data_IF_326874665538
#
_entry.id   IF_326874665538
#
_cell.length_a   1.000
_cell.length_b   1.000
_cell.length_c   1.000
_cell.angle_alpha   90.00
_cell.angle_beta   90.00
_cell.angle_gamma   90.00
#
_symmetry.space_group_name_H-M   'P 1'
#
loop_
_entity.id
_entity.type
_entity.pdbx_description
1 polymer ?
#
# COMPACT_ATOMS: atom_id res chain seq x y z
N UNK A 1 -21.51 35.27 -5.63
CA UNK A 1 -20.23 34.78 -5.58
C UNK A 1 -20.97 33.25 -5.32
N UNK A 2 -20.93 32.83 -6.74
CA UNK A 2 -21.16 31.50 -6.82
C UNK A 2 -19.99 30.66 -6.37
N UNK A 3 -19.90 29.49 -5.32
CA UNK A 3 -18.88 29.12 -4.92
C UNK A 3 -18.25 27.67 -6.11
N UNK A 4 -17.27 27.38 -6.62
CA UNK A 4 -17.01 26.58 -7.84
C UNK A 4 -17.70 25.08 -7.06
N UNK A 5 -18.51 24.88 -8.15
CA UNK A 5 -18.69 23.27 -8.04
C UNK A 5 -17.62 22.30 -7.94
N UNK A 6 -17.77 21.75 -6.53
CA UNK A 6 -16.62 20.96 -6.41
C UNK A 6 -17.16 19.70 -7.36
N UNK A 7 -16.15 18.99 -8.21
CA UNK A 7 -16.56 17.86 -8.91
C UNK A 7 -16.33 16.82 -7.69
N UNK A 8 -17.36 16.06 -7.64
CA UNK A 8 -17.36 14.94 -6.37
C UNK A 8 -16.20 13.73 -6.80
N UNK A 9 -14.72 13.86 -5.95
CA UNK A 9 -14.08 12.53 -6.49
C UNK A 9 -15.11 11.32 -6.36
N UNK A 10 -14.45 11.08 -7.83
CA UNK A 10 -15.38 9.63 -7.75
C UNK A 10 -14.39 8.54 -9.15
N UNK A 11 -14.48 7.19 -9.05
CA UNK A 11 -14.12 6.45 -10.21
C UNK A 11 -15.10 6.74 -11.40
N UNK A 12 -14.52 8.19 -12.10
CA UNK A 12 -15.82 8.57 -13.38
C UNK A 12 -15.01 8.49 -14.31
N UNK A 13 -14.47 7.79 -14.87
CA UNK A 13 -13.65 7.45 -15.98
C UNK A 13 -13.09 6.10 -16.19
N UNK A 14 -12.50 5.52 -17.13
CA UNK A 14 -12.64 4.09 -17.35
C UNK A 14 -10.73 3.88 -17.26
N UNK A 15 -9.99 4.43 -17.08
CA UNK A 15 -8.83 4.59 -16.69
C UNK A 15 -8.49 4.33 -15.21
N UNK A 16 -9.37 5.44 -14.32
CA UNK A 16 -9.54 5.07 -12.78
C UNK A 16 -10.05 4.04 -12.50
N UNK A 17 -11.69 3.37 -13.29
CA UNK A 17 -11.99 2.35 -12.88
C UNK A 17 -10.96 1.16 -12.85
N UNK A 18 -9.79 1.08 -13.69
CA UNK A 18 -8.86 -0.14 -13.83
C UNK A 18 -7.85 -0.18 -12.97
N UNK A 19 -7.70 1.52 -12.73
CA UNK A 19 -6.62 1.10 -12.03
C UNK A 19 -6.98 0.70 -10.49
N UNK A 20 -8.03 1.38 -10.00
CA UNK A 20 -9.00 0.96 -9.16
C UNK A 20 -9.66 -0.97 -8.93
N UNK A 21 -9.21 -1.53 -9.79
CA UNK A 21 -9.51 -2.46 -9.97
C UNK A 21 -7.92 -3.73 -9.95
N UNK A 22 -6.93 -2.85 -10.32
CA UNK A 22 -5.46 -3.00 -10.61
C UNK A 22 -5.37 -3.11 -8.80
N UNK A 23 -5.83 -2.26 -8.40
CA UNK A 23 -5.45 -1.78 -6.87
C UNK A 23 -6.04 -3.11 -5.22
N UNK A 24 -7.12 -3.56 -6.10
CA UNK A 24 -7.57 -4.38 -5.73
C UNK A 24 -7.24 -6.02 -5.55
N UNK A 25 -6.70 -6.32 -6.76
CA UNK A 25 -5.63 -7.27 -6.75
C UNK A 25 -5.06 -7.27 -6.31
N UNK A 26 -4.07 -6.55 -6.36
CA UNK A 26 -2.64 -6.40 -5.46
C UNK A 26 -2.62 -6.23 -3.86
N UNK A 27 -3.85 -6.03 -3.60
CA UNK A 27 -3.88 -5.99 -2.26
C UNK A 27 -4.12 -7.60 -1.26
N UNK A 28 -3.64 -7.25 -0.29
CA UNK A 28 -3.65 -8.39 0.67
C UNK A 28 -5.56 -9.00 0.56
N UNK A 29 -6.02 -9.54 0.41
CA UNK A 29 -7.35 -10.91 0.13
C UNK A 29 -7.30 -11.02 1.84
N UNK A 30 -8.74 -11.04 2.43
CA UNK A 30 -9.58 -10.98 3.17
C UNK A 30 -8.72 -12.31 4.33
N UNK A 31 -9.28 -13.11 3.24
CA UNK A 31 -8.40 -14.32 3.59
C UNK A 31 -7.32 -13.95 4.04
N UNK A 32 -6.24 -13.72 3.42
CA UNK A 32 -4.79 -13.93 3.92
C UNK A 32 -4.34 -13.00 5.08
N UNK A 33 -5.35 -11.57 5.11
CA UNK A 33 -5.29 -10.49 6.47
C UNK A 33 -6.03 -11.23 7.69
N UNK A 34 -6.85 -12.43 7.55
CA UNK A 34 -7.43 -13.17 8.70
C UNK A 34 -6.23 -14.39 9.21
N UNK A 35 -5.43 -14.71 8.15
CA UNK A 35 -4.24 -15.90 8.28
C UNK A 35 -3.21 -15.25 9.00
N UNK A 36 -2.50 -13.96 8.32
CA UNK A 36 -1.81 -13.26 9.09
C UNK A 36 -1.77 -12.59 10.67
N UNK A 37 -3.33 -12.28 11.20
CA UNK A 37 -3.71 -12.25 12.19
C UNK A 37 -3.85 -13.53 13.08
N UNK A 38 -4.10 -14.09 12.77
CA UNK A 38 -4.00 -15.89 13.19
C UNK A 38 -2.70 -15.61 14.06
N UNK A 39 -1.90 -15.61 12.69
CA UNK A 39 -0.34 -15.61 12.88
C UNK A 39 0.62 -15.18 13.60
N UNK A 40 -0.23 -13.56 14.01
CA UNK A 40 0.30 -12.45 14.91
C UNK A 40 -0.29 -13.23 16.04
N UNK A 41 -1.23 -13.38 16.59
CA UNK A 41 -1.72 -13.98 17.78
C UNK A 41 -0.93 -14.72 18.19
N UNK A 42 -0.80 -15.75 17.48
CA UNK A 42 -0.22 -17.45 17.54
C UNK A 42 1.46 -16.97 18.05
N UNK A 43 1.90 -16.47 17.93
CA UNK A 43 3.39 -15.95 17.88
C UNK A 43 3.54 -14.81 19.11
N UNK A 44 2.34 -13.66 19.06
CA UNK A 44 2.77 -12.93 20.60
C UNK A 44 2.76 -13.88 21.82
N UNK A 45 2.02 -15.26 21.82
CA UNK A 45 1.38 -16.06 22.99
C UNK A 45 2.75 -16.81 22.88
N UNK A 46 3.18 -17.38 21.71
CA UNK A 46 4.31 -18.29 21.81
C UNK A 46 5.49 -17.48 22.48
N UNK A 47 5.82 -16.47 22.06
CA UNK A 47 7.28 -15.62 22.82
C UNK A 47 7.06 -15.34 24.36
N UNK A 48 5.93 -15.69 24.93
CA UNK A 48 6.18 -14.97 26.37
C UNK A 48 5.56 -17.01 27.04
N UNK A 49 5.67 -17.90 26.28
CA UNK A 49 5.65 -19.27 27.13
C UNK A 49 6.61 -19.56 28.27
N UNK A 50 6.13 -20.43 29.11
CA UNK A 50 6.90 -20.52 30.20
C UNK A 50 8.58 -21.60 29.76
N UNK A 51 9.44 -20.45 30.29
CA UNK A 51 10.54 -21.06 29.35
C UNK A 51 11.37 -20.44 28.75
N UNK A 52 10.26 -19.32 28.25
CA UNK A 52 10.90 -18.49 27.01
C UNK A 52 12.14 -17.19 27.44
N UNK A 53 13.23 -17.37 27.12
CA UNK A 53 13.74 -15.89 27.30
C UNK A 53 13.15 -14.65 27.65
N UNK A 54 12.18 -14.36 27.35
CA UNK A 54 11.48 -13.18 26.92
C UNK A 54 10.22 -13.32 27.85
N UNK A 55 10.34 -14.60 28.51
CA UNK A 55 8.86 -14.44 29.06
C UNK A 55 8.69 -13.69 30.11
N UNK A 56 7.61 -12.64 30.45
CA UNK A 56 7.43 -11.41 31.08
C UNK A 56 8.18 -10.56 31.29
N UNK A 57 9.16 -10.03 29.87
CA UNK A 57 9.75 -9.39 29.16
C UNK A 57 9.15 -8.07 28.59
N UNK A 58 8.05 -8.80 27.39
CA UNK A 58 7.87 -8.02 25.78
C UNK A 58 6.70 -7.09 26.90
N UNK A 59 6.72 -5.96 26.73
CA UNK A 59 5.55 -4.91 27.50
C UNK A 59 4.78 -4.73 26.24
N UNK A 60 5.23 -4.55 24.78
CA UNK A 60 4.02 -4.06 23.76
C UNK A 60 4.20 -5.05 22.48
N UNK A 61 3.53 -5.58 22.03
CA UNK A 61 3.42 -6.31 20.74
C UNK A 61 2.84 -5.11 19.97
N UNK A 62 2.94 -4.98 18.87
CA UNK A 62 2.27 -4.10 17.66
C UNK A 62 2.42 -4.24 16.25
N UNK A 63 1.78 -4.57 15.18
CA UNK A 63 2.24 -4.43 13.77
C UNK A 63 2.83 -3.03 13.41
N UNK A 64 3.69 -3.45 12.58
CA UNK A 64 4.03 -1.74 11.93
C UNK A 64 3.98 -1.58 10.32
N UNK A 65 4.71 -1.06 9.69
CA UNK A 65 4.82 -0.50 8.37
C UNK A 65 3.86 -0.67 7.40
N UNK A 66 3.78 -1.47 6.16
CA UNK A 66 2.79 -1.71 5.50
C UNK A 66 1.00 -1.70 5.66
N UNK A 67 1.72 -3.00 6.90
CA UNK A 67 -0.04 -3.39 7.90
C UNK A 67 -0.78 -2.33 8.76
N UNK A 68 0.12 -1.70 9.89
CA UNK A 68 -0.06 -0.09 10.26
C UNK A 68 -0.70 0.72 9.54
N UNK A 69 -0.43 1.37 8.09
CA UNK A 69 -0.98 1.94 7.31
C UNK A 69 -2.12 1.48 6.55
N UNK A 70 -2.22 0.17 6.39
CA UNK A 70 -3.47 -0.14 5.03
C UNK A 70 -2.68 -0.14 3.59
N UNK A 71 -1.51 0.13 3.75
CA UNK A 71 -0.72 0.20 2.62
C UNK A 71 -0.15 -1.12 2.06
N UNK A 72 -0.79 -2.29 2.31
CA UNK A 72 -0.04 -3.99 2.22
C UNK A 72 -0.44 -4.28 1.08
N UNK A 73 0.94 -4.90 0.24
CA UNK A 73 0.30 -5.31 -0.94
C UNK A 73 1.53 -6.56 -1.41
N UNK A 74 1.20 -7.46 -2.26
CA UNK A 74 2.01 -8.65 -2.46
C UNK A 74 3.61 -8.29 -2.70
N UNK A 75 4.51 -8.79 -2.24
CA UNK A 75 5.77 -8.69 -1.72
C UNK A 75 6.67 -8.83 -3.54
N UNK A 76 5.96 -9.47 -3.68
CA UNK A 76 6.35 -10.39 -5.59
C UNK A 76 5.67 -9.81 -6.58
N UNK A 77 5.67 -9.90 -7.64
CA UNK A 77 4.71 -9.97 -8.73
C UNK A 77 4.28 -11.24 -9.56
N UNK A 78 4.85 -12.19 -8.96
CA UNK A 78 4.87 -14.33 -9.13
C UNK A 78 4.40 -14.61 -8.33
N UNK A 79 4.38 -14.42 -7.05
CA UNK A 79 3.51 -14.89 -6.06
C UNK A 79 2.93 -14.07 -5.11
N UNK A 80 1.81 -14.30 -4.09
CA UNK A 80 1.18 -13.55 -3.73
C UNK A 80 1.83 -14.19 -1.68
N UNK A 81 2.97 -13.99 -1.74
CA UNK A 81 3.90 -13.55 -0.98
C UNK A 81 3.34 -12.02 -0.24
N UNK A 82 3.66 -12.26 1.06
CA UNK A 82 3.19 -10.90 2.02
C UNK A 82 4.17 -11.14 3.44
N UNK A 83 4.64 -9.50 3.24
CA UNK A 83 5.07 -9.30 4.34
C UNK A 83 4.68 -8.37 6.04
N UNK A 84 4.46 -8.63 6.74
CA UNK A 84 3.96 -8.43 8.11
C UNK A 84 5.48 -8.22 9.05
N UNK A 85 5.39 -6.72 9.29
CA UNK A 85 6.48 -6.48 10.19
C UNK A 85 5.36 -6.27 11.70
N UNK A 86 6.49 -6.65 12.87
CA UNK A 86 5.92 -6.32 13.62
C UNK A 86 6.57 -6.08 15.28
N UNK A 87 6.63 -4.82 15.81
CA UNK A 87 7.38 -4.24 17.06
C UNK A 87 7.43 -5.45 18.19
N UNK A 88 8.56 -6.07 18.44
CA UNK A 88 8.57 -6.65 20.29
C UNK A 88 9.24 -5.89 20.75
N UNK A 89 8.11 -4.40 21.77
CA UNK A 89 8.73 -4.13 22.54
C UNK A 89 9.25 -4.33 23.58
N UNK A 90 10.55 -4.68 24.13
CA UNK A 90 11.16 -5.68 25.13
C UNK A 90 11.41 -4.98 26.28
N UNK A 91 11.62 -5.22 27.27
CA UNK A 91 12.42 -4.69 28.47
C UNK A 91 13.80 -5.45 28.66
N UNK A 92 14.62 -4.32 28.04
CA UNK A 92 15.92 -5.21 27.96
C UNK A 92 16.82 -4.98 29.09
N UNK A 93 17.36 -5.90 29.51
CA UNK A 93 18.53 -6.12 30.55
C UNK A 93 19.57 -5.23 30.30
N UNK A 94 20.21 -4.11 31.51
CA UNK A 94 21.20 -3.04 30.93
C UNK A 94 22.91 -4.21 30.47
N UNK A 95 22.67 -5.30 30.96
CA UNK A 95 23.71 -6.37 30.50
C UNK A 95 24.18 -6.88 28.97
N UNK A 96 22.56 -6.51 28.64
CA UNK A 96 22.14 -7.03 26.57
C UNK A 96 23.27 -5.95 25.86
N UNK A 97 24.02 -6.67 24.91
CA UNK A 97 24.14 -5.81 23.95
C UNK A 97 22.77 -6.15 22.57
N UNK A 98 23.03 -5.38 21.48
CA UNK A 98 21.78 -5.28 20.46
C UNK A 98 22.13 -7.11 20.23
N UNK A 99 23.18 -7.42 19.63
CA UNK A 99 23.02 -9.06 19.49
C UNK A 99 22.70 -10.22 20.73
N UNK A 100 22.95 -9.91 21.82
CA UNK A 100 22.04 -10.62 22.43
C UNK A 100 20.61 -10.37 22.92
N UNK A 101 19.80 -9.43 22.21
CA UNK A 101 18.53 -9.56 22.41
C UNK A 101 18.05 -9.72 21.06
N UNK A 102 18.73 -9.64 19.47
CA UNK A 102 18.53 -10.48 18.48
C UNK A 102 18.54 -11.92 18.87
N UNK A 103 19.27 -12.58 19.71
CA UNK A 103 19.46 -14.11 19.85
C UNK A 103 18.48 -14.34 20.65
N UNK A 104 18.29 -13.71 22.30
CA UNK A 104 17.10 -13.60 23.14
C UNK A 104 15.74 -13.89 22.17
N UNK A 105 15.47 -13.35 20.87
CA UNK A 105 14.17 -12.79 20.16
C UNK A 105 14.04 -14.44 19.36
N UNK A 106 15.23 -14.55 18.91
CA UNK A 106 15.79 -15.55 17.94
C UNK A 106 15.11 -17.18 18.61
N UNK A 107 15.58 -16.98 19.69
CA UNK A 107 15.43 -18.49 20.69
C UNK A 107 13.69 -18.20 21.34
N UNK A 108 13.71 -17.36 21.85
CA UNK A 108 11.79 -16.95 21.94
C UNK A 108 11.17 -17.75 20.69
N UNK A 109 11.27 -17.38 19.58
CA UNK A 109 10.69 -18.04 18.79
C UNK A 109 10.58 -18.99 18.08
N UNK A 110 11.90 -19.62 17.84
CA UNK A 110 12.58 -20.92 17.48
C UNK A 110 11.50 -21.72 18.53
N UNK A 111 12.35 -21.86 19.57
CA UNK A 111 12.05 -22.92 20.90
C UNK A 111 12.70 -24.29 20.60
N UNK A 112 12.43 -25.17 21.13
CA UNK A 112 13.61 -25.97 21.16
C UNK A 112 13.04 -27.14 20.04
N UNK A 113 14.37 -28.11 19.71
CA UNK A 113 14.06 -29.19 18.58
C UNK A 113 12.49 -29.95 18.85
N UNK A 114 11.78 -29.62 17.68
CA UNK A 114 10.48 -30.32 17.52
C UNK A 114 9.89 -28.99 17.77
N UNK A 115 9.83 -28.35 18.01
CA UNK A 115 8.67 -27.02 18.19
C UNK A 115 8.20 -26.58 16.79
N UNK A 116 7.52 -25.87 17.01
CA UNK A 116 6.38 -25.59 15.38
C UNK A 116 7.51 -24.95 14.53
N UNK A 117 8.51 -23.71 15.18
CA UNK A 117 9.10 -22.61 14.84
C UNK A 117 10.38 -23.30 14.37
N UNK A 118 10.96 -24.53 14.62
CA UNK A 118 12.20 -24.70 15.13
C UNK A 118 13.19 -24.18 13.49
N UNK A 119 12.39 -24.70 12.67
CA UNK A 119 13.16 -24.64 11.17
C UNK A 119 12.42 -23.37 10.21
N UNK A 120 11.29 -22.69 10.90
CA UNK A 120 10.91 -21.80 9.68
C UNK A 120 11.35 -19.92 10.30
N UNK A 121 12.68 -20.08 11.16
CA UNK A 121 13.18 -19.00 11.72
C UNK A 121 14.51 -18.70 11.25
N UNK A 122 14.47 -17.29 10.69
CA UNK A 122 15.84 -16.57 10.19
C UNK A 122 16.32 -15.47 11.13
N UNK A 123 17.68 -15.28 11.58
CA UNK A 123 18.49 -14.22 12.34
C UNK A 123 18.60 -13.17 10.92
N UNK A 124 18.07 -12.12 11.43
CA UNK A 124 18.77 -10.85 10.70
C UNK A 124 18.65 -9.52 10.99
N UNK A 125 19.65 -9.24 10.43
CA UNK A 125 20.70 -7.42 10.90
C UNK A 125 19.41 -6.47 11.94
N UNK A 126 18.01 -6.73 11.70
CA UNK A 126 17.48 -5.55 12.58
C UNK A 126 15.97 -6.40 13.18
N UNK A 127 16.06 -7.75 12.86
CA UNK A 127 14.60 -9.10 13.07
C UNK A 127 14.72 -10.16 12.71
N UNK A 128 13.97 -10.63 13.68
CA UNK A 128 13.81 -12.07 13.41
C UNK A 128 12.31 -12.17 12.28
N UNK A 129 13.15 -13.10 11.27
CA UNK A 129 11.95 -13.36 10.44
C UNK A 129 11.50 -14.90 10.66
N UNK A 130 9.76 -14.91 10.64
CA UNK A 130 9.44 -16.62 10.42
C UNK A 130 8.49 -16.65 9.05
N UNK A 131 9.24 -17.65 8.30
CA UNK A 131 8.91 -18.09 7.04
C UNK A 131 7.64 -18.78 7.08
N UNK A 132 6.40 -18.62 6.90
CA UNK A 132 5.12 -18.94 6.19
C UNK A 132 5.36 -19.21 4.62
N UNK A 133 4.73 -20.51 4.18
CA UNK A 133 4.27 -20.80 2.71
C UNK A 133 4.20 -19.34 1.92
N UNK A 134 3.22 -18.83 2.62
CA UNK A 134 2.73 -17.48 2.11
C UNK A 134 3.01 -16.22 2.26
N UNK A 135 3.76 -16.26 3.36
CA UNK A 135 3.93 -14.55 4.37
C UNK A 135 5.46 -14.70 5.23
N UNK A 136 6.06 -13.60 5.34
CA UNK A 136 7.07 -13.62 6.19
C UNK A 136 6.34 -12.39 7.26
N UNK A 137 6.83 -13.11 8.57
CA UNK A 137 6.48 -12.10 10.06
C UNK A 137 7.83 -12.01 10.05
N UNK A 138 8.34 -10.66 10.27
CA UNK A 138 9.17 -10.37 10.70
C UNK A 138 9.19 -9.54 12.16
N UNK A 139 10.06 -10.04 13.18
CA UNK A 139 9.74 -9.69 14.68
C UNK A 139 10.94 -8.62 14.82
N UNK A 140 10.53 -7.29 15.31
CA UNK A 140 11.30 -6.05 15.11
C UNK A 140 11.85 -5.99 16.50
N UNK A 141 12.81 -6.39 17.42
CA UNK A 141 12.67 -6.38 18.78
C UNK A 141 13.29 -4.33 19.23
N UNK A 142 12.74 -4.15 19.81
CA UNK A 142 12.39 -2.39 20.12
C UNK A 142 12.81 -2.23 22.00
N UNK A 143 13.88 -1.18 22.36
CA UNK A 143 13.51 -0.80 23.36
C UNK A 143 13.09 0.24 24.00
N UNK A 144 11.53 0.39 24.46
CA UNK A 144 11.31 2.12 24.81
C UNK A 144 11.76 2.70 25.25
N UNK A 145 11.99 4.51 24.76
CA UNK A 145 12.99 5.48 25.33
C UNK A 145 12.25 6.19 26.29
N UNK A 146 12.51 6.40 27.51
CA UNK A 146 11.66 7.00 29.03
C UNK A 146 11.55 8.75 28.52
N UNK A 147 10.34 9.17 28.94
CA UNK A 147 10.68 10.69 28.37
C UNK A 147 10.47 11.46 27.05
N UNK A 148 10.45 10.06 25.80
CA UNK A 148 10.04 10.96 24.33
C UNK A 148 8.81 10.39 24.62
N UNK A 149 8.40 10.82 23.04
CA UNK A 149 6.92 10.45 22.23
C UNK A 149 6.39 9.20 22.37
N UNK A 150 5.44 8.77 22.30
CA UNK A 150 5.13 7.92 22.54
C UNK A 150 5.39 6.60 21.14
N UNK A 151 5.78 5.44 21.81
CA UNK A 151 6.65 4.05 21.11
C UNK A 151 7.52 4.84 20.60
N UNK A 152 8.41 5.96 19.87
CA UNK A 152 9.96 5.94 20.21
C UNK A 152 10.67 5.34 21.33
N UNK A 153 11.61 4.65 20.50
CA UNK A 153 12.31 3.30 20.52
C UNK A 153 13.99 3.38 19.98
N UNK A 154 14.60 3.11 20.67
CA UNK A 154 15.70 2.18 20.36
C UNK A 154 15.49 0.44 19.93
N UNK A 155 15.74 0.76 18.50
CA UNK A 155 15.81 -0.02 17.44
C UNK A 155 17.44 -1.00 17.23
N UNK A 156 17.19 -2.75 17.63
CA UNK A 156 18.44 -3.35 17.60
C UNK A 156 18.99 -3.44 16.15
N UNK A 157 20.23 -3.19 16.06
CA UNK A 157 20.96 -3.58 14.90
C UNK A 157 22.08 -4.20 15.24
N UNK A 158 22.29 -5.34 14.37
CA UNK A 158 23.90 -6.42 14.83
C UNK A 158 23.97 -7.57 13.35
N UNK A 159 25.01 -7.05 12.63
CA UNK A 159 25.31 -7.96 11.30
C UNK A 159 26.79 -8.50 11.79
N UNK A 160 26.83 -9.64 11.48
CA UNK A 160 28.28 -10.47 12.14
C UNK A 160 29.18 -9.81 11.38
N UNK A 161 30.57 -9.94 12.41
CA UNK A 161 31.58 -8.77 12.17
C UNK A 161 31.75 -7.27 12.34
N UNK A 162 30.77 -6.90 12.35
CA UNK A 162 30.16 -5.58 13.19
C UNK A 162 30.54 -4.97 14.34
N UNK A 163 31.06 -3.77 14.23
CA UNK A 163 31.46 -3.76 16.04
C UNK A 163 30.29 -3.74 16.86
N UNK A 164 30.24 -3.96 18.02
CA UNK A 164 29.43 -3.99 19.14
C UNK A 164 28.61 -2.79 19.25
N UNK A 165 29.69 -1.47 19.14
CA UNK A 165 29.54 -0.13 19.52
C UNK A 165 27.93 0.63 18.66
N UNK A 166 28.08 0.44 17.87
CA UNK A 166 27.30 1.13 16.78
C UNK A 166 25.63 -0.03 16.85
N UNK A 167 25.29 -0.77 17.39
CA UNK A 167 24.02 -1.47 17.42
C UNK A 167 22.50 -0.59 17.82
N UNK A 168 22.37 0.28 18.19
CA UNK A 168 21.17 0.85 18.09
C UNK A 168 20.96 2.13 17.31
N UNK A 169 19.69 1.99 17.14
CA UNK A 169 19.31 3.41 16.25
C UNK A 169 17.94 3.97 16.91
N UNK A 170 17.66 5.18 17.07
CA UNK A 170 16.75 5.88 17.41
C UNK A 170 15.48 6.00 16.38
N UNK A 171 14.62 5.41 16.25
CA UNK A 171 12.92 5.02 15.47
C UNK A 171 11.98 5.90 16.54
N UNK A 172 11.06 6.05 15.13
CA UNK A 172 9.91 6.29 15.99
C UNK A 172 8.50 5.74 14.84
N UNK A 173 8.38 4.19 14.40
CA UNK A 173 7.47 4.11 13.28
C UNK A 173 6.01 3.77 13.97
N UNK A 174 6.03 3.77 14.69
CA UNK A 174 3.97 4.05 15.56
C UNK A 174 3.66 5.63 15.07
N UNK A 175 4.54 6.81 15.35
CA UNK A 175 4.30 8.23 15.31
C UNK A 175 4.55 8.54 14.00
N UNK A 176 5.52 7.34 12.80
CA UNK A 176 5.62 8.11 11.77
C UNK A 176 4.15 7.06 10.98
N UNK A 177 3.59 6.03 11.31
CA UNK A 177 2.11 5.53 11.54
C UNK A 177 1.00 6.39 11.61
N UNK A 178 1.34 7.18 12.65
CA UNK A 178 -0.21 8.01 13.13
C UNK A 178 0.33 9.28 12.30
N UNK A 179 1.35 9.77 12.05
CA UNK A 179 1.79 10.77 11.15
C UNK A 179 1.09 10.87 9.65
N UNK A 180 1.30 9.65 8.87
CA UNK A 180 1.03 9.25 7.76
C UNK A 180 -0.74 8.83 7.79
N UNK A 181 -1.57 8.35 9.06
CA UNK A 181 -3.12 8.23 8.58
C UNK A 181 -3.79 9.61 8.68
N UNK A 182 -2.93 10.53 9.97
CA UNK A 182 -3.86 11.84 10.05
C UNK A 182 -3.87 12.51 8.77
N UNK A 183 -2.40 12.10 7.62
CA UNK A 183 -2.50 13.20 6.19
C UNK A 183 -3.26 12.78 5.37
N UNK A 184 -3.66 11.03 5.64
CA UNK A 184 -4.32 10.49 4.68
C UNK A 184 -5.97 9.92 5.23
N UNK A 185 -6.47 10.79 6.38
CA UNK A 185 -7.82 10.26 6.81
C UNK A 185 -8.75 10.39 6.30
N UNK A 186 -8.99 11.51 5.23
CA UNK A 186 -10.00 11.53 4.20
C UNK A 186 -10.36 10.81 3.36
N UNK A 187 -11.27 9.70 3.18
CA UNK A 187 -11.30 8.64 2.72
C UNK A 187 -12.72 9.19 1.23
N UNK A 188 -13.16 10.56 1.61
CA UNK A 188 -14.25 10.93 0.66
C UNK A 188 -15.20 10.22 0.03
N UNK A 189 -15.74 10.39 -1.47
CA UNK A 189 -16.25 9.89 -2.08
C UNK A 189 -15.92 8.68 -2.52
N UNK A 190 -14.20 8.83 -2.88
CA UNK A 190 -13.92 7.94 -3.77
C UNK A 190 -13.45 6.78 -2.65
N UNK A 191 -12.91 6.60 -1.44
CA UNK A 191 -12.94 5.52 -0.72
C UNK A 191 -14.69 4.89 -0.28
N UNK A 192 -15.79 5.48 -0.58
CA UNK A 192 -16.71 4.78 -0.10
C UNK A 192 -17.09 3.97 -1.58
N UNK A 193 -16.85 4.13 -2.34
CA UNK A 193 -16.96 3.77 -3.90
C UNK A 193 -15.67 2.72 -4.49
N UNK A 194 -14.78 2.93 -3.39
CA UNK A 194 -13.72 1.74 -3.36
C UNK A 194 -13.84 0.62 -2.66
N UNK A 195 -14.16 0.98 -1.57
CA UNK A 195 -14.58 -0.35 -0.61
C UNK A 195 -15.68 -1.26 -1.28
N UNK A 196 -17.10 -0.27 -1.77
CA UNK A 196 -17.93 -1.01 -2.36
C UNK A 196 -17.75 -1.70 -3.37
N UNK A 197 -16.67 -1.21 -4.44
CA UNK A 197 -16.16 -1.72 -5.68
C UNK A 197 -15.09 -3.14 -4.74
N UNK A 198 -14.15 -3.20 -3.93
CA UNK A 198 -13.40 -4.33 -3.28
C UNK A 198 -14.40 -5.49 -2.71
N UNK A 199 -15.51 -5.07 -1.76
CA UNK A 199 -16.46 -5.90 -1.49
C UNK A 199 -17.56 -6.73 -2.18
N UNK A 200 -17.56 -6.19 -3.80
CA UNK A 200 -18.18 -6.64 -4.67
C UNK A 200 -17.43 -7.87 -5.64
N UNK A 201 -16.41 -7.58 -5.42
CA UNK A 201 -14.65 -8.58 -6.15
C UNK A 201 -14.68 -9.36 -5.18
N UNK A 202 -14.31 -9.35 -3.76
CA UNK A 202 -14.30 -10.32 -3.03
C UNK A 202 -15.56 -11.24 -2.68
N UNK A 203 -16.74 -10.47 -2.61
CA UNK A 203 -17.90 -11.42 -2.24
C UNK A 203 -18.02 -12.25 -3.60
N UNK A 204 -17.77 -11.74 -5.23
CA UNK A 204 -17.38 -12.68 -5.84
C UNK A 204 -16.80 -13.65 -6.18
N UNK A 205 -15.59 -13.58 -5.61
CA UNK A 205 -14.38 -15.05 -5.48
C UNK A 205 -15.04 -15.80 -4.46
N UNK A 206 -15.18 -15.33 -3.29
CA UNK A 206 -16.04 -16.16 -2.14
C UNK A 206 -17.04 -17.29 -2.82
N UNK A 207 -17.90 -16.81 -3.68
CA UNK A 207 -19.01 -17.59 -4.23
C UNK A 207 -18.06 -18.61 -5.62
N UNK A 208 -17.36 -18.05 -5.76
CA UNK A 208 -16.44 -19.17 -6.46
C UNK A 208 -15.98 -20.63 -5.76
N UNK A 209 -15.25 -20.21 -4.99
CA UNK A 209 -14.82 -21.16 -3.74
C UNK A 209 -16.30 -21.42 -2.98
N UNK A 210 -16.48 -22.60 -3.11
CA UNK A 210 -18.07 -23.47 -2.60
C UNK A 210 -18.32 -23.27 -1.01
N UNK A 211 -17.52 -22.23 -0.29
CA UNK A 211 -17.91 -22.41 1.33
C UNK A 211 -18.43 -21.35 2.19
N UNK A 212 -19.75 -20.42 2.22
CA UNK A 212 -19.80 -19.37 2.70
C UNK A 212 -18.79 -19.03 3.86
N UNK A 213 -18.36 -18.21 3.95
CA UNK A 213 -17.47 -17.03 4.47
C UNK A 213 -18.56 -16.08 5.07
N UNK A 214 -18.61 -16.10 6.49
CA UNK A 214 -19.57 -14.99 7.00
C UNK A 214 -19.03 -13.54 6.85
N UNK A 215 -20.40 -12.96 6.50
CA UNK A 215 -19.88 -11.36 5.82
C UNK A 215 -18.79 -10.68 7.43
N UNK A 216 -17.96 -10.02 7.12
CA UNK A 216 -17.72 -9.44 8.45
C UNK A 216 -16.29 -8.26 7.99
N UNK A 217 -16.95 -7.07 9.04
CA UNK A 217 -15.83 -5.83 8.59
C UNK A 217 -15.52 -5.82 7.32
N UNK A 218 -16.35 -3.91 7.20
CA UNK A 218 -15.73 -3.22 5.82
C UNK A 218 -14.20 -3.09 5.48
N UNK A 219 -13.62 -3.54 4.69
CA UNK A 219 -12.44 -2.92 4.10
C UNK A 219 -12.51 -1.50 4.78
N UNK A 220 -11.75 -1.10 5.52
CA UNK A 220 -12.05 0.49 6.02
C UNK A 220 -12.02 1.52 4.79
N UNK A 221 -12.77 2.16 4.45
CA UNK A 221 -12.70 3.13 3.03
C UNK A 221 -11.17 3.70 3.40
N UNK A 222 -10.77 3.09 2.34
CA UNK A 222 -8.99 3.81 2.14
C UNK A 222 -9.18 5.00 1.13
N UNK A 223 -8.35 5.93 1.66
CA UNK A 223 -8.09 7.31 1.06
C UNK A 223 -7.70 6.97 -0.67
N UNK A 224 -7.87 8.13 -1.25
CA UNK A 224 -7.57 8.45 -2.56
C UNK A 224 -5.44 7.78 -2.42
N UNK A 225 -4.56 8.54 -1.21
CA UNK A 225 -3.59 8.56 -1.05
C UNK A 225 -2.75 7.26 -0.98
N UNK A 226 -3.54 6.39 -0.28
CA UNK A 226 -3.57 4.83 0.40
C UNK A 226 -3.47 4.49 -0.76
N UNK A 227 -4.45 4.50 -1.86
CA UNK A 227 -4.81 3.67 -2.95
C UNK A 227 -3.51 4.32 -4.03
N UNK A 228 -3.15 4.99 -4.13
CA UNK A 228 -2.29 5.28 -5.40
C UNK A 228 -0.84 5.07 -4.50
N UNK A 229 -0.18 4.67 -2.90
CA UNK A 229 0.73 4.67 -2.75
C UNK A 229 1.10 2.74 -2.97
N UNK A 230 0.14 2.23 -2.70
CA UNK A 230 0.11 0.45 -3.34
C UNK A 230 0.15 0.68 -4.58
N UNK A 231 -0.32 1.39 -5.87
CA UNK A 231 -0.19 1.25 -7.13
C UNK A 231 1.20 1.49 -7.43
N UNK A 232 2.08 2.35 -6.96
CA UNK A 232 3.03 3.02 -6.51
C UNK A 232 4.07 1.68 -6.25
N UNK A 233 3.52 1.38 -4.95
CA UNK A 233 4.69 0.17 -4.51
C UNK A 233 4.57 -0.98 -5.30
N UNK A 234 3.47 -1.33 -6.52
CA UNK A 234 3.46 -2.57 -6.76
C UNK A 234 4.20 -1.90 -8.78
N UNK A 235 3.73 -0.59 -8.71
CA UNK A 235 5.20 -0.35 -10.14
C UNK A 235 6.77 -0.34 -9.53
N UNK A 236 7.05 -0.14 -8.53
CA UNK A 236 8.34 -0.09 -8.38
C UNK A 236 8.95 -1.99 -8.03
N UNK A 237 7.72 -2.97 -7.53
CA UNK A 237 8.27 -3.97 -7.40
C UNK A 237 7.81 -4.44 -9.09
N UNK A 238 7.47 -4.40 -9.82
CA UNK A 238 7.20 -4.77 -11.19
C UNK A 238 8.87 -4.32 -12.06
N UNK A 239 9.36 -2.96 -11.98
CA UNK A 239 10.18 -2.59 -11.74
C UNK A 239 11.59 -3.22 -11.75
N UNK A 240 11.80 -3.91 -10.39
CA UNK A 240 12.65 -4.42 -9.55
C UNK A 240 12.47 -5.98 -10.14
N UNK A 241 11.40 -6.25 -10.53
CA UNK A 241 11.44 -7.59 -10.63
C UNK A 241 12.57 -8.64 -11.01
N UNK A 242 13.08 -8.18 -12.04
CA UNK A 242 13.95 -9.06 -12.74
C UNK A 242 15.87 -8.00 -12.32
N UNK A 243 15.72 -7.20 -11.62
CA UNK A 243 16.82 -6.43 -11.47
C UNK A 243 17.44 -7.17 -10.22
N UNK A 244 19.14 -7.22 -10.01
CA UNK A 244 19.53 -7.49 -9.05
C UNK A 244 19.86 -6.15 -7.79
N UNK A 245 19.64 -4.82 -8.73
CA UNK A 245 19.83 -4.00 -7.58
C UNK A 245 19.07 -3.57 -6.14
N UNK A 246 19.53 -2.94 -5.18
CA UNK A 246 18.46 -2.97 -4.51
C UNK A 246 17.32 -2.17 -4.74
N UNK A 247 15.76 -2.39 -4.34
CA UNK A 247 15.04 -1.48 -4.47
C UNK A 247 14.31 -0.42 -3.70
N UNK A 248 13.90 0.96 -4.08
CA UNK A 248 13.60 2.23 -2.87
C UNK A 248 12.53 1.27 -2.01
N UNK A 249 13.05 2.09 -0.88
CA UNK A 249 12.63 1.61 0.05
C UNK A 249 11.13 2.18 0.71
N UNK A 250 9.97 0.90 0.53
CA UNK A 250 8.70 1.33 0.79
C UNK A 250 8.21 2.50 1.65
N UNK A 251 9.48 2.65 3.12
CA UNK A 251 8.79 3.68 3.84
C UNK A 251 9.18 5.35 3.34
N UNK A 252 10.15 5.63 2.47
CA UNK A 252 10.73 6.69 1.92
C UNK A 252 9.13 7.00 1.07
N UNK A 253 9.07 5.93 -0.15
CA UNK A 253 7.72 6.25 -0.72
C UNK A 253 6.49 6.72 -0.08
N UNK A 254 6.42 5.88 1.19
CA UNK A 254 4.91 6.28 2.26
C UNK A 254 5.39 8.02 2.72
N UNK A 255 6.01 8.12 3.51
CA UNK A 255 6.47 9.73 3.01
C UNK A 255 6.38 10.55 2.46
N UNK A 256 6.10 10.58 1.01
CA UNK A 256 6.31 11.63 -0.10
C UNK A 256 4.71 11.04 -0.37
N UNK A 257 3.95 9.99 -0.60
CA UNK A 257 2.89 9.92 -0.47
C UNK A 257 1.77 10.97 0.05
N UNK A 258 2.46 10.82 1.86
CA UNK A 258 1.29 11.55 2.72
C UNK A 258 1.77 12.95 2.86
N UNK A 259 2.89 13.22 2.37
CA UNK A 259 3.34 14.54 1.72
C UNK A 259 2.48 15.76 1.02
N UNK A 260 1.81 15.21 0.38
CA UNK A 260 1.02 16.32 -0.70
C UNK A 260 -0.36 15.00 -1.16
N UNK A 261 -0.89 14.14 0.05
CA UNK A 261 -2.04 13.73 0.58
C UNK A 261 -3.31 15.09 0.19
N UNK A 262 -4.60 14.36 -0.07
CA UNK A 262 -5.58 15.58 -0.53
C UNK A 262 -5.49 16.26 -1.49
N UNK A 263 -4.52 16.68 -2.42
CA UNK A 263 -4.43 17.25 -3.78
C UNK A 263 -5.14 17.23 -4.97
N UNK A 264 -5.51 16.28 -4.52
CA UNK A 264 -5.72 15.35 -6.29
C UNK A 264 -7.40 15.02 -6.08
N UNK A 265 -7.75 14.36 -7.39
CA UNK A 265 -9.50 13.77 -7.25
C UNK A 265 -9.81 12.37 -8.06
N UNK A 266 -8.65 12.04 -8.45
CA UNK A 266 -8.68 11.07 -9.33
C UNK A 266 -7.39 9.91 -8.72
N UNK A 267 -7.09 8.76 -9.06
CA UNK A 267 -6.05 7.71 -8.92
C UNK A 267 -4.79 8.20 -10.05
N UNK A 268 -5.50 8.48 -11.25
CA UNK A 268 -4.08 8.96 -12.31
C UNK A 268 -3.62 9.97 -12.11
N UNK A 269 -4.48 11.27 -11.70
CA UNK A 269 -3.83 12.20 -11.13
C UNK A 269 -3.07 12.04 -9.97
N UNK A 270 -3.62 11.31 -8.86
CA UNK A 270 -2.52 10.73 -7.56
C UNK A 270 -1.05 10.29 -7.65
N UNK A 271 -1.53 9.45 -8.74
CA UNK A 271 -0.62 8.78 -8.70
C UNK A 271 0.67 9.81 -9.70
N UNK A 272 0.18 11.01 -10.65
CA UNK A 272 1.33 11.58 -11.59
C UNK A 272 1.66 12.56 -10.17
N UNK A 273 0.96 12.63 -9.14
CA UNK A 273 1.47 13.57 -8.05
C UNK A 273 2.65 13.13 -7.01
N UNK A 274 2.40 11.80 -6.50
CA UNK A 274 3.49 11.24 -5.83
C UNK A 274 4.56 11.04 -6.37
N UNK A 275 4.92 10.52 -7.93
CA UNK A 275 5.53 10.34 -8.73
C UNK A 275 6.20 11.92 -9.14
N UNK A 276 5.77 12.29 -9.28
CA UNK A 276 6.38 14.06 -9.60
C UNK A 276 6.76 14.57 -8.39
N UNK A 277 6.39 14.49 -7.24
CA UNK A 277 6.87 15.21 -6.08
C UNK A 277 8.13 14.21 -5.14
N UNK A 278 8.23 12.91 -5.65
CA UNK A 278 9.33 11.74 -5.48
C UNK A 278 10.44 12.36 -6.41
N UNK A 279 10.02 12.67 -7.60
CA UNK A 279 10.79 13.01 -8.97
C UNK A 279 11.65 14.35 -7.98
N UNK A 280 10.93 15.35 -7.99
CA UNK A 280 11.34 16.78 -7.98
C UNK A 280 12.17 16.94 -6.60
N UNK A 281 12.04 15.82 -5.48
CA UNK A 281 13.24 15.27 -4.41
C UNK A 281 14.44 14.55 -4.76
N UNK A 282 14.27 13.54 -5.67
CA UNK A 282 15.30 12.83 -6.25
C UNK A 282 16.29 14.17 -7.27
N UNK A 283 15.80 14.89 -8.18
CA UNK A 283 16.14 15.72 -9.07
C UNK A 283 17.21 16.77 -8.19
N UNK A 284 16.36 17.68 -7.09
CA UNK A 284 17.02 18.47 -6.29
C UNK A 284 18.62 17.88 -5.23
N UNK A 285 18.44 16.40 -4.92
CA UNK A 285 19.18 15.80 -4.19
C UNK A 285 20.70 15.38 -5.81
N UNK A 286 20.37 15.26 -6.52
CA UNK A 286 21.21 14.73 -8.07
C UNK A 286 21.72 16.44 -8.03
N UNK A 287 21.36 17.29 -8.47
CA UNK A 287 21.64 19.33 -8.61
C UNK A 287 22.76 19.13 -7.41
N UNK A 288 22.09 18.94 -6.22
CA UNK A 288 23.36 19.13 -5.18
C UNK A 288 24.92 18.07 -5.24
N UNK A 289 24.52 17.08 -6.04
CA UNK A 289 25.51 15.54 -5.84
C UNK A 289 25.72 15.11 -4.95
N UNK A 290 24.41 15.06 -4.13
CA UNK A 290 24.25 14.37 -2.73
C UNK A 290 23.49 13.23 -3.07
N UNK A 291 23.64 12.20 -2.23
CA UNK A 291 22.13 11.20 -2.56
C UNK A 291 21.21 11.90 -1.32
N UNK A 292 20.18 11.11 -1.90
CA UNK A 292 18.85 11.77 -0.94
C UNK A 292 19.23 11.14 0.68
N UNK A 293 18.51 12.28 1.51
CA UNK A 293 18.74 12.20 2.58
C UNK A 293 17.39 12.14 3.30
N UNK A 294 16.51 11.42 3.80
CA UNK A 294 15.19 11.45 3.81
C UNK A 294 15.04 11.19 5.33
N UNK A 295 14.31 11.83 6.11
CA UNK A 295 13.83 11.32 7.55
C UNK A 295 12.49 10.91 8.11
N UNK A 296 12.25 10.37 8.92
CA UNK A 296 10.85 10.80 9.72
C UNK A 296 10.78 11.76 9.87
N UNK A 297 9.51 12.08 9.89
CA UNK A 297 8.93 13.56 10.39
C UNK A 297 8.40 13.08 11.79
N UNK A 298 8.29 12.08 12.24
CA UNK A 298 8.07 11.61 13.79
C UNK A 298 9.22 11.56 14.34
N UNK A 299 10.31 11.57 13.57
CA UNK A 299 11.56 11.06 14.86
C UNK A 299 12.50 11.33 13.25
N UNK A 300 13.99 13.32 14.02
CA UNK A 300 14.38 13.21 13.34
C UNK A 300 15.39 12.55 12.60
N UNK A 301 16.60 11.53 13.92
CA UNK A 301 17.43 10.91 13.81
C UNK A 301 16.81 9.44 13.03
N UNK A 302 15.47 9.09 12.43
CA UNK A 302 15.19 7.72 11.93
C UNK A 302 15.52 7.85 10.27
N UNK A 303 16.65 7.80 9.68
CA UNK A 303 16.87 8.56 8.63
C UNK A 303 16.21 7.01 7.49
N UNK A 304 15.05 7.68 6.93
CA UNK A 304 14.39 6.30 6.14
C UNK A 304 14.82 5.62 4.74
N UNK A 305 16.22 6.96 4.02
CA UNK A 305 17.06 6.45 2.99
C UNK A 305 18.06 5.92 4.10
N UNK A 306 18.37 5.34 5.19
CA UNK A 306 19.48 4.87 5.56
C UNK A 306 20.62 3.96 4.37
N UNK A 307 19.96 3.06 3.62
CA UNK A 307 19.96 1.98 3.16
C UNK A 307 19.71 1.85 2.05
N UNK A 308 19.52 2.94 1.46
CA UNK A 308 19.47 3.20 -0.19
C UNK A 308 19.22 4.81 -0.55
N UNK A 309 19.71 5.11 -1.23
CA UNK A 309 20.27 4.53 -2.22
C UNK A 309 21.81 4.20 -1.95
N UNK A 310 22.37 3.48 -2.24
CA UNK A 310 23.82 2.86 -2.13
C UNK A 310 24.94 3.95 -2.84
N UNK A 311 24.21 4.24 -4.22
CA UNK A 311 25.02 5.24 -4.96
C UNK A 311 24.46 6.27 -6.15
N UNK A 312 24.85 7.09 -6.23
CA UNK A 312 24.36 7.83 -7.36
C UNK A 312 23.76 7.36 -9.00
N UNK A 313 24.43 5.97 -8.81
CA UNK A 313 23.73 4.76 -10.12
C UNK A 313 22.38 4.53 -9.92
N UNK A 314 21.90 3.71 -8.61
CA UNK A 314 20.68 3.45 -8.46
C UNK A 314 19.72 5.04 -7.93
N UNK A 315 20.51 6.22 -7.44
CA UNK A 315 19.51 7.05 -7.52
C UNK A 315 19.43 7.56 -8.83
N UNK A 316 20.07 7.45 -9.43
CA UNK A 316 20.13 8.20 -11.17
C UNK A 316 18.42 7.08 -12.15
N UNK A 317 18.63 5.83 -11.73
CA UNK A 317 17.93 4.56 -12.15
C UNK A 317 16.58 4.89 -11.61
N UNK A 318 16.49 4.94 -10.90
CA UNK A 318 15.12 5.04 -10.08
C UNK A 318 14.72 6.77 -10.68
N UNK A 319 15.48 8.20 -10.46
CA UNK A 319 14.69 9.17 -11.05
C UNK A 319 14.52 8.77 -12.80
N UNK A 320 15.17 8.36 -13.30
CA UNK A 320 15.11 7.76 -14.62
C UNK A 320 13.42 6.66 -15.10
N UNK A 321 13.37 5.88 -13.63
CA UNK A 321 12.42 5.22 -13.83
C UNK A 321 10.84 5.80 -13.77
N UNK A 322 10.71 6.94 -12.47
CA UNK A 322 9.77 7.88 -12.21
C UNK A 322 9.06 8.68 -13.26
N UNK A 323 10.90 9.47 -13.78
CA UNK A 323 10.15 9.82 -14.78
C UNK A 323 9.59 9.06 -16.23
N UNK A 324 9.93 7.96 -16.75
CA UNK A 324 9.23 7.28 -17.32
C UNK A 324 7.74 6.31 -16.64
N UNK A 325 7.74 6.52 -15.57
CA UNK A 325 6.07 6.16 -15.13
C UNK A 325 5.39 7.45 -15.20
N UNK A 326 6.01 8.95 -14.75
CA UNK A 326 5.10 9.87 -15.43
C UNK A 326 4.83 10.39 -16.86
N UNK A 327 5.27 10.16 -17.62
CA UNK A 327 5.58 9.88 -18.89
C UNK A 327 4.53 8.85 -19.51
N UNK A 328 4.34 7.80 -18.79
CA UNK A 328 3.57 6.53 -18.96
C UNK A 328 2.14 6.83 -18.77
N UNK A 329 2.14 7.30 -17.82
CA UNK A 329 0.56 7.64 -16.55
C UNK A 329 0.05 9.05 -17.13
N UNK A 330 0.47 10.37 -18.34
CA UNK A 330 0.51 11.16 -18.40
C UNK A 330 -0.36 10.47 -20.31
N UNK A 331 0.11 9.84 -20.66
CA UNK A 331 0.05 9.20 -21.73
C UNK A 331 -1.80 8.79 -21.93
N UNK A 332 -1.78 7.81 -20.76
CA UNK A 332 -2.41 7.18 -20.39
C UNK A 332 -3.82 7.97 -19.85
N UNK A 333 -3.87 9.40 -19.81
CA UNK A 333 -5.25 9.81 -19.50
C UNK A 333 -5.38 10.52 -20.88
N UNK A 334 -5.23 9.69 -22.21
CA UNK A 334 -5.66 10.71 -23.06
C UNK A 334 -6.52 9.37 -23.50
N UNK A 335 -7.10 9.59 -24.70
CA UNK A 335 -8.15 9.07 -25.49
C UNK A 335 -7.54 7.54 -26.10
N UNK A 336 -7.75 6.44 -25.41
CA UNK A 336 -7.33 4.78 -25.86
C UNK A 336 -8.23 4.27 -25.91
N UNK A 337 -8.13 2.94 -26.77
CA UNK A 337 -8.72 1.49 -26.63
C UNK A 337 -8.55 0.71 -25.41
N UNK A 338 -9.36 -0.53 -25.51
CA UNK A 338 -9.33 -1.00 -24.31
C UNK A 338 -7.79 -1.82 -23.99
N UNK A 339 -7.54 -2.63 -25.34
CA UNK A 339 -6.25 -2.91 -25.72
C UNK A 339 -4.96 -2.30 -25.32
N UNK A 340 -4.89 -0.90 -25.79
CA UNK A 340 -3.55 -0.22 -25.67
C UNK A 340 -3.82 -0.09 -23.92
N UNK A 341 -4.76 0.40 -23.38
CA UNK A 341 -4.96 0.31 -21.76
C UNK A 341 -4.30 -0.62 -21.51
N UNK A 342 -4.83 -2.37 -22.04
CA UNK A 342 -4.61 -3.47 -21.21
C UNK A 342 -2.91 -3.33 -21.29
N UNK A 343 -2.16 -3.00 -22.31
CA UNK A 343 -0.73 -3.16 -22.66
C UNK A 343 -0.29 -2.48 -21.53
N UNK A 344 -0.58 -1.50 -21.66
CA UNK A 344 0.18 0.10 -20.44
C UNK A 344 0.25 -0.32 -19.48
N UNK A 345 -1.02 -0.54 -18.96
CA UNK A 345 -1.52 -0.89 -17.63
C UNK A 345 -0.63 -2.62 -16.91
N UNK A 346 -0.34 -3.62 -18.09
CA UNK A 346 0.10 -4.61 -17.93
C UNK A 346 1.65 -4.23 -17.55
N UNK A 347 2.28 -3.82 -18.55
CA UNK A 347 4.15 -2.59 -18.21
C UNK A 347 4.17 -2.19 -16.74
N UNK A 348 2.97 -1.58 -16.44
CA UNK A 348 3.31 -0.83 -15.10
C UNK A 348 3.13 -1.26 -14.27
N UNK A 349 2.05 -2.20 -14.07
CA UNK A 349 1.53 -3.19 -12.68
C UNK A 349 1.47 -4.33 -12.76
N UNK A 350 1.87 -5.17 -13.96
CA UNK A 350 1.72 -6.44 -14.23
C UNK A 350 0.54 -7.15 -14.73
N UNK A 351 1.29 -8.11 -15.55
CA UNK A 351 0.45 -8.91 -16.84
C UNK A 351 -1.27 -9.45 -15.85
N UNK A 352 -0.98 -10.10 -15.02
CA UNK A 352 -2.02 -10.85 -14.21
C UNK A 352 -2.92 -9.49 -14.28
N UNK A 353 -3.15 -8.43 -13.06
CA UNK A 353 -3.92 -7.53 -12.38
C UNK A 353 -4.18 -7.04 -14.11
N UNK A 354 -3.27 -6.28 -14.95
CA UNK A 354 -4.05 -5.52 -15.88
C UNK A 354 -5.32 -6.10 -16.82
N UNK A 355 -4.94 -7.65 -17.14
CA UNK A 355 -5.87 -8.49 -17.97
C UNK A 355 -6.90 -8.61 -16.92
N UNK A 356 -7.04 -9.06 -15.67
CA UNK A 356 -8.18 -9.46 -15.13
C UNK A 356 -9.00 -8.14 -15.32
N UNK A 357 -8.73 -6.85 -14.57
CA UNK A 357 -8.97 -5.92 -14.91
C UNK A 357 -9.97 -5.32 -16.07
N UNK A 358 -9.59 -5.49 -17.02
CA UNK A 358 -9.99 -5.17 -18.32
C UNK A 358 -10.89 -6.37 -18.56
N UNK A 359 -10.67 -7.19 -18.36
CA UNK A 359 -11.60 -8.60 -18.40
C UNK A 359 -13.21 -8.52 -17.79
N UNK A 360 -12.86 -7.94 -16.35
CA UNK A 360 -13.99 -7.42 -15.70
C UNK A 360 -14.63 -5.67 -15.68
N UNK A 361 -13.94 -5.29 -16.55
CA UNK A 361 -14.38 -4.02 -16.88
C UNK A 361 -15.77 -4.28 -17.96
N UNK A 362 -14.73 -4.98 -19.15
CA UNK A 362 -15.35 -5.93 -20.21
C UNK A 362 -17.08 -6.09 -20.09
N UNK A 363 -17.08 -7.70 -18.67
CA UNK A 363 -17.54 -8.30 -18.70
C UNK A 363 -18.68 -7.29 -18.23
N UNK A 364 -18.62 -6.51 -17.23
CA UNK A 364 -19.55 -5.62 -16.94
C UNK A 364 -20.40 -4.47 -17.79
N UNK A 365 -19.76 -4.08 -18.65
CA UNK A 365 -20.26 -3.28 -19.89
C UNK A 365 -21.14 -3.78 -20.72
N UNK A 366 -20.89 -5.20 -20.38
CA UNK A 366 -21.46 -6.52 -21.60
C UNK A 366 -22.98 -6.39 -20.85
N UNK A 367 -22.69 -6.80 -19.71
CA UNK A 367 -23.80 -7.57 -19.08
C UNK A 367 -25.36 -5.89 -18.84
N UNK A 368 -24.69 -5.14 -18.54
CA UNK A 368 -25.15 -3.28 -18.41
C UNK A 368 -25.91 -3.35 -19.58
N UNK A 369 -24.96 -3.53 -20.79
CA UNK A 369 -25.70 -3.38 -22.28
C UNK A 369 -27.39 -4.62 -22.53
N UNK A 370 -26.51 -6.02 -21.98
CA UNK A 370 -27.65 -6.93 -22.30
C UNK A 370 -28.98 -6.37 -20.79
N UNK A 371 -28.78 -5.78 -20.27
CA UNK A 371 -29.57 -5.02 -18.75
C UNK A 371 -30.82 -3.98 -19.60
N UNK A 372 -30.06 -3.20 -20.52
CA UNK A 372 -30.62 -1.82 -20.88
C UNK A 372 -30.66 -0.88 -20.32
N UNK A 373 -29.39 -0.81 -19.31
CA UNK A 373 -28.78 -0.15 -18.46
C UNK A 373 -28.12 1.01 -18.60
N UNK A 374 -28.02 1.30 -20.11
CA UNK A 374 -26.80 2.85 -20.46
C UNK A 374 -28.19 3.48 -21.63
N UNK A 375 -28.04 4.67 -21.55
CA UNK A 375 -28.67 5.58 -22.37
C UNK A 375 -27.72 5.76 -23.61
N UNK A 376 -27.60 5.19 -24.53
CA UNK A 376 -26.46 5.45 -25.32
C UNK A 376 -26.77 6.92 -25.62
N UNK A 377 -25.66 8.02 -25.68
CA UNK A 377 -25.39 9.01 -26.53
C UNK A 377 -25.39 8.55 -27.50
N UNK A 378 -25.76 8.53 -28.75
CA UNK A 378 -25.62 8.43 -29.72
C UNK A 378 -24.68 9.52 -30.86
N UNK A 379 -23.54 9.50 -31.13
CA UNK A 379 -22.67 9.86 -31.96
C UNK A 379 -20.91 9.53 -32.18
N UNK A 380 -20.60 8.94 -30.26
CA UNK A 380 -19.48 8.72 -30.33
C UNK A 380 -18.52 7.70 -30.13
N UNK A 381 -19.50 6.52 -30.52
CA UNK A 381 -18.38 4.86 -29.96
C UNK A 381 -18.43 4.95 -28.57
N UNK A 382 -18.08 5.83 -27.59
CA UNK A 382 -17.64 5.81 -26.47
C UNK A 382 -18.88 4.67 -25.54
N UNK A 383 -18.68 3.98 -24.43
CA UNK A 383 -19.46 3.07 -23.78
C UNK A 383 -19.42 4.04 -22.40
N UNK A 384 -20.61 4.53 -22.47
CA UNK A 384 -21.31 4.94 -21.29
C UNK A 384 -20.58 4.20 -19.86
N UNK A 385 -20.13 4.85 -19.33
CA UNK A 385 -19.59 4.94 -17.63
C UNK A 385 -20.32 4.40 -16.65
N UNK A 386 -20.27 3.01 -15.66
CA UNK A 386 -21.34 2.72 -14.80
C UNK A 386 -21.48 3.92 -14.05
N UNK A 387 -22.49 4.90 -13.56
CA UNK A 387 -22.67 5.12 -12.01
C UNK A 387 -22.83 7.35 -12.61
N UNK A 388 -22.73 7.33 -13.35
CA UNK A 388 -23.32 9.13 -13.65
C UNK A 388 -24.51 9.09 -13.75
N UNK A 389 -25.88 8.82 -12.61
CA UNK A 389 -27.12 9.39 -12.34
C UNK A 389 -27.31 11.00 -12.82
N UNK A 390 -27.07 11.32 -13.94
CA UNK A 390 -27.95 11.95 -14.62
C UNK A 390 -29.23 12.65 -14.48
N UNK A 391 -28.93 13.79 -13.49
CA UNK A 391 -29.88 14.44 -12.53
C UNK A 391 -31.03 14.92 -14.21
N UNK A 392 -32.64 14.69 -13.94
CA UNK A 392 -33.75 14.48 -15.06
C UNK A 392 -34.17 15.32 -14.96
N UNK A 393 -33.87 17.14 -15.49
CA UNK A 393 -34.33 18.10 -15.64
C UNK A 393 -35.75 18.18 -15.96
N UNK A 394 -36.89 18.40 -15.57
CA UNK A 394 -38.14 17.79 -15.64
C UNK A 394 -38.25 17.98 -17.21
N UNK A 395 -38.68 17.64 -17.87
CA UNK A 395 -39.57 18.13 -19.05
C UNK A 395 -41.01 19.07 -19.46
N UNK A 396 -40.25 20.09 -20.03
CA UNK A 396 -40.88 21.25 -20.48
C UNK A 396 -42.02 20.74 -21.28
N UNK A 397 -43.30 21.10 -20.93
CA UNK A 397 -44.66 20.54 -22.41
C UNK A 397 -44.61 22.04 -22.58
N UNK A 398 -44.25 21.95 -23.83
CA UNK A 398 -44.50 22.90 -24.63
C UNK A 398 -45.56 22.91 -25.57
N UNK A 399 -46.91 23.67 -24.83
CA UNK A 399 -48.35 23.49 -25.21
C UNK A 399 -48.44 24.89 -26.66
N UNK A 400 -48.30 25.05 -27.47
CA UNK A 400 -48.66 25.34 -28.77
C UNK A 400 -50.19 25.79 -28.83
N UNK A 401 -50.00 27.00 -28.53
CA UNK A 401 -51.80 27.65 -28.73
C UNK A 401 -51.57 28.68 -29.67
N UNK A 402 -52.60 28.06 -31.05
CA UNK A 402 -52.57 28.99 -31.55
C UNK A 402 -53.32 29.95 -31.32
N UNK A 403 -53.14 31.17 -32.07
CA UNK A 403 -54.08 32.22 -32.25
C UNK A 403 -55.01 31.72 -33.55
N UNK A 404 -56.41 32.22 -33.62
CA UNK A 404 -56.98 32.19 -34.70
C UNK A 404 -57.45 33.94 -34.87
N UNK A 405 -57.35 34.32 -36.18
CA UNK A 405 -57.56 36.37 -36.58
C UNK A 405 -59.10 36.09 -36.52
N UNK A 406 -59.28 38.01 -37.16
CA UNK A 406 -58.35 38.93 -36.48
C UNK A 406 -59.38 39.52 -35.53
#
# INVERSE_FOLDING_TARGET
MNAPIRHTPGLQNVLDILLADIAIRVQLSQTAYNQAVKRYEAISEWIERDGSPLAGRVELFYPQGSMAIGSTIASRVTNDEYDLDVVVQIRVPSTWSAEDVLEALFIAIRGDVGSQYYRMVQKRPRCVTVSYADMHLDLIPMERRPGTPERESDLFHHEEGSNPSSGRCVVNSFGFAEWFKERTADAGAFGLAFAERARAYHFALAKADTDPVPEQEAASAKSLPVIGLQLMKRWRNVCYQDRTTRRPPSVMMTKFAAERAGETDNLAEELVRQATHMRDHFHQAEMNGSLIHVVSPACDQDVLSDRWPASHSDQRQFLADLEGFIRAMQRLRSDHDLDELRQQLAVLFGEWPARKAIEAFSKQAGENIRKGRNHLQRGTGAIALPGTVGVTSPKHRFYGGGFPPP
#
